data_IF_196234418443
#
_entry.id   IF_196234418443
#
_cell.length_a   1.000
_cell.length_b   1.000
_cell.length_c   1.000
_cell.angle_alpha   90.00
_cell.angle_beta   90.00
_cell.angle_gamma   90.00
#
_symmetry.space_group_name_H-M   'P 1'
#
loop_
_entity.id
_entity.type
_entity.pdbx_description
1 polymer ?
#
# COMPACT_ATOMS: atom_id res chain seq x y z
N UNK A 1 38.55 -23.45 9.64
CA UNK A 1 37.61 -22.17 10.52
C UNK A 1 36.72 -21.28 9.59
N UNK A 2 35.39 -22.13 9.21
CA UNK A 2 34.70 -21.05 8.15
C UNK A 2 34.38 -19.88 9.23
N UNK A 3 34.73 -18.58 8.43
CA UNK A 3 34.08 -17.11 9.15
C UNK A 3 33.17 -17.06 9.18
N UNK A 4 32.43 -17.15 10.25
CA UNK A 4 30.73 -16.70 10.35
C UNK A 4 31.00 -15.76 10.13
N UNK A 5 30.76 -15.53 8.96
CA UNK A 5 30.05 -13.62 8.11
C UNK A 5 29.56 -13.18 9.18
N UNK A 6 29.99 -12.59 10.18
CA UNK A 6 29.07 -10.96 10.75
C UNK A 6 28.20 -10.81 9.82
N UNK A 7 27.10 -10.85 10.46
CA UNK A 7 25.72 -10.18 10.57
C UNK A 7 26.06 -8.73 10.67
N UNK A 8 25.63 -7.57 9.55
CA UNK A 8 25.85 -6.20 9.29
C UNK A 8 24.63 -5.55 9.32
N UNK A 9 24.21 -5.17 10.17
CA UNK A 9 23.18 -3.93 10.06
C UNK A 9 23.08 -2.21 10.09
N UNK A 10 23.08 -2.09 9.35
CA UNK A 10 22.77 -0.67 9.46
C UNK A 10 21.48 -0.33 10.40
N UNK A 11 22.24 0.65 11.20
CA UNK A 11 20.98 1.86 11.95
C UNK A 11 20.95 3.15 12.01
N UNK A 12 19.99 3.75 12.48
CA UNK A 12 19.81 5.35 12.80
C UNK A 12 19.50 5.39 13.81
N UNK A 13 19.91 6.20 14.62
CA UNK A 13 19.18 6.63 16.23
C UNK A 13 18.48 8.26 16.05
N UNK A 14 17.57 7.85 16.31
CA UNK A 14 16.56 9.47 16.93
C UNK A 14 16.26 9.46 18.23
N UNK A 15 16.64 10.86 18.58
CA UNK A 15 16.27 11.63 20.03
C UNK A 15 15.25 10.81 20.81
N UNK A 16 14.35 10.65 19.74
CA UNK A 16 12.89 9.86 20.75
C UNK A 16 12.92 9.08 21.32
N UNK A 17 13.87 8.50 21.06
CA UNK A 17 13.89 6.94 21.67
C UNK A 17 13.33 6.15 20.76
N UNK A 18 13.91 5.82 19.27
CA UNK A 18 13.40 5.17 18.53
C UNK A 18 14.76 4.27 17.68
N UNK A 19 15.20 4.08 17.01
CA UNK A 19 15.94 3.19 15.65
C UNK A 19 15.33 2.70 14.72
N UNK A 20 16.03 2.99 14.04
CA UNK A 20 15.63 2.49 12.61
C UNK A 20 16.99 1.48 11.71
N UNK A 21 16.63 0.17 11.56
CA UNK A 21 17.92 -0.68 11.20
C UNK A 21 17.17 -0.84 9.73
N UNK A 22 18.21 -2.02 8.82
CA UNK A 22 18.06 -2.63 7.94
C UNK A 22 19.17 -3.09 7.72
N UNK A 23 18.97 -4.52 7.14
CA UNK A 23 20.67 -5.51 6.40
C UNK A 23 20.24 -5.48 5.15
N UNK A 24 19.51 -4.40 4.75
CA UNK A 24 19.75 -4.14 3.22
C UNK A 24 20.64 -2.55 2.82
N UNK A 25 21.60 -3.27 1.64
CA UNK A 25 22.68 -1.71 1.38
C UNK A 25 21.97 -1.78 -0.20
N UNK A 26 21.27 -2.26 -0.47
CA UNK A 26 20.27 -1.04 -1.78
C UNK A 26 19.61 -0.52 -1.88
N UNK A 27 19.75 0.25 -2.75
CA UNK A 27 18.61 1.75 -2.25
C UNK A 27 17.29 1.02 -3.54
N UNK A 28 17.19 0.66 -4.41
CA UNK A 28 16.40 0.64 -5.40
C UNK A 28 17.15 -0.89 -6.28
N UNK A 29 16.37 -1.33 -7.05
CA UNK A 29 16.24 -2.41 -8.06
C UNK A 29 16.03 -3.61 -7.65
N UNK A 30 16.68 -5.00 -8.76
CA UNK A 30 16.06 -6.22 -8.52
C UNK A 30 16.16 -6.81 -6.48
N UNK A 31 18.00 -6.42 -6.52
CA UNK A 31 18.29 -7.09 -5.13
C UNK A 31 17.45 -6.40 -4.36
N UNK A 32 17.02 -4.48 -4.03
CA UNK A 32 16.29 -4.48 -2.90
C UNK A 32 14.41 -5.19 -3.31
N UNK A 33 14.21 -5.41 -4.46
CA UNK A 33 12.78 -5.19 -4.24
C UNK A 33 13.13 -7.33 -4.41
N UNK A 34 13.31 -7.64 -3.77
CA UNK A 34 13.86 -9.14 -3.51
C UNK A 34 14.57 -9.63 -2.34
N UNK A 35 14.60 -8.42 -1.93
CA UNK A 35 15.89 -8.93 -0.25
C UNK A 35 14.98 -9.05 0.57
N UNK A 36 15.93 -10.93 1.17
CA UNK A 36 14.80 -11.43 2.43
C UNK A 36 16.02 -11.20 3.20
N UNK A 37 15.35 -10.49 4.04
CA UNK A 37 16.07 -9.86 5.71
C UNK A 37 16.16 -10.90 6.20
N UNK A 38 17.31 -10.82 7.64
CA UNK A 38 17.80 -11.75 8.39
C UNK A 38 16.97 -11.23 9.86
N UNK A 39 17.00 -9.35 9.87
CA UNK A 39 16.58 -8.81 11.11
C UNK A 39 14.80 -9.71 11.04
N UNK A 40 14.05 -10.39 10.41
CA UNK A 40 12.70 -10.69 10.64
C UNK A 40 12.68 -12.04 12.19
N UNK A 41 13.50 -12.89 12.00
CA UNK A 41 14.09 -14.22 12.95
C UNK A 41 14.82 -13.39 14.23
N UNK A 42 15.44 -11.89 13.98
CA UNK A 42 15.93 -11.19 15.67
C UNK A 42 15.28 -10.74 16.39
N UNK A 43 15.80 -10.98 17.30
CA UNK A 43 15.03 -10.00 18.77
C UNK A 43 16.08 -8.93 19.20
N UNK A 44 15.63 -7.83 19.43
CA UNK A 44 16.72 -6.84 19.52
C UNK A 44 16.33 -6.80 20.77
N UNK A 45 16.89 -6.83 22.19
CA UNK A 45 16.55 -6.53 23.70
C UNK A 45 15.31 -7.02 23.96
N UNK A 46 15.01 -8.88 23.19
CA UNK A 46 13.67 -9.12 23.48
C UNK A 46 12.86 -8.40 22.86
N UNK A 47 12.58 -7.32 22.23
CA UNK A 47 11.69 -7.14 21.44
C UNK A 47 11.71 -7.22 19.70
N UNK A 48 11.01 -7.73 18.87
CA UNK A 48 10.42 -8.10 17.63
C UNK A 48 10.87 -6.32 17.12
N UNK A 49 11.29 -6.54 15.85
CA UNK A 49 11.44 -5.51 15.06
C UNK A 49 10.16 -5.09 14.27
N UNK A 50 10.02 -4.19 14.11
CA UNK A 50 8.24 -3.81 14.12
C UNK A 50 8.39 -3.39 12.31
N UNK A 51 7.88 -3.57 11.21
CA UNK A 51 8.00 -2.71 9.77
C UNK A 51 7.40 -1.79 9.88
N UNK A 52 8.09 -1.03 8.91
CA UNK A 52 8.09 0.03 8.61
C UNK A 52 7.49 0.48 7.58
N UNK A 53 7.06 1.86 6.94
CA UNK A 53 6.32 2.38 5.45
C UNK A 53 7.71 2.35 4.68
N UNK A 54 9.21 2.21 4.72
CA UNK A 54 10.24 2.14 4.35
C UNK A 54 10.54 0.96 3.90
N UNK A 55 10.60 0.34 2.73
CA UNK A 55 11.06 -1.39 2.41
C UNK A 55 11.77 -1.71 3.10
N UNK A 56 12.13 -2.74 3.47
CA UNK A 56 13.58 -3.25 4.03
C UNK A 56 13.91 -2.53 5.61
N UNK A 57 13.39 -1.78 5.88
CA UNK A 57 13.21 -0.34 6.94
C UNK A 57 12.78 -1.16 8.05
N UNK A 58 13.30 -1.22 9.34
CA UNK A 58 12.84 -1.72 10.63
C UNK A 58 12.80 -0.85 11.91
N UNK A 59 11.62 -1.01 12.75
CA UNK A 59 11.73 0.33 13.54
C UNK A 59 11.97 -0.48 15.10
N UNK A 60 12.78 -0.57 15.92
CA UNK A 60 13.03 -1.18 17.33
C UNK A 60 12.95 0.36 18.11
N UNK A 61 12.68 0.04 19.50
CA UNK A 61 12.29 0.92 20.81
C UNK A 61 13.81 1.77 20.94
N UNK A 62 14.86 1.10 20.85
CA UNK A 62 16.06 1.44 21.38
C UNK A 62 17.31 0.85 20.37
N UNK A 63 18.65 1.43 21.00
CA UNK A 63 19.74 1.21 20.50
C UNK A 63 20.25 -0.20 21.33
N UNK A 64 20.03 -1.69 20.52
CA UNK A 64 20.08 -2.59 20.51
C UNK A 64 21.22 -2.88 21.88
N UNK A 65 21.43 -3.70 22.62
CA UNK A 65 22.36 -3.61 24.08
C UNK A 65 22.61 -5.60 23.24
N UNK A 66 21.36 -6.20 23.04
CA UNK A 66 21.83 -7.68 22.95
C UNK A 66 20.95 -8.17 21.67
N UNK A 67 21.45 -8.70 20.84
CA UNK A 67 20.59 -9.57 19.59
C UNK A 67 20.77 -10.84 20.17
N UNK A 68 19.67 -11.61 19.89
CA UNK A 68 18.92 -12.72 20.05
C UNK A 68 18.74 -12.94 18.79
N UNK A 69 18.40 -14.74 18.55
CA UNK A 69 17.58 -15.64 17.84
C UNK A 69 16.99 -16.60 18.24
N UNK A 70 15.54 -16.98 18.41
CA UNK A 70 15.06 -17.88 18.62
C UNK A 70 14.84 -18.95 17.99
N UNK A 71 15.89 -20.20 18.59
CA UNK A 71 15.76 -21.41 17.89
C UNK A 71 15.31 -22.40 18.82
N UNK A 72 14.34 -22.78 17.26
CA UNK A 72 13.14 -23.84 17.63
C UNK A 72 13.41 -25.38 17.08
N UNK A 73 13.19 -26.09 18.41
CA UNK A 73 12.90 -27.47 18.02
C UNK A 73 14.43 -28.68 17.52
N UNK A 74 15.71 -28.00 18.05
CA UNK A 74 16.58 -28.65 17.69
C UNK A 74 15.89 -30.21 17.36
N UNK A 75 16.82 -30.61 16.70
CA UNK A 75 16.57 -32.25 16.26
C UNK A 75 17.63 -32.55 16.88
N UNK A 76 17.65 -32.96 18.38
CA UNK A 76 18.97 -33.98 18.95
C UNK A 76 18.47 -35.78 18.87
N UNK A 77 19.76 -35.81 18.96
CA UNK A 77 19.69 -37.80 19.34
C UNK A 77 19.14 -38.24 17.85
N UNK A 78 19.50 -38.04 16.65
CA UNK A 78 18.99 -38.87 15.39
C UNK A 78 19.85 -40.19 15.95
N UNK A 79 18.47 -41.01 15.13
CA UNK A 79 18.97 -42.45 15.75
C UNK A 79 18.09 -43.02 14.39
N UNK A 80 18.27 -44.36 13.80
CA UNK A 80 17.75 -45.52 13.24
C UNK A 80 17.03 -46.57 14.49
N UNK A 81 15.47 -46.34 14.15
CA UNK A 81 14.89 -47.07 14.91
C UNK A 81 13.88 -48.08 14.38
N UNK A 82 13.76 -49.64 14.67
CA UNK A 82 13.83 -50.47 14.04
C UNK A 82 12.31 -50.16 14.01
N UNK A 83 11.82 -50.45 12.30
CA UNK A 83 10.19 -50.41 12.43
C UNK A 83 9.13 -51.25 13.11
N UNK A 84 9.75 -52.48 13.30
CA UNK A 84 9.10 -53.75 14.04
C UNK A 84 10.11 -54.09 15.26
N UNK A 85 9.82 -53.83 16.37
CA UNK A 85 10.41 -54.38 17.67
C UNK A 85 10.46 -55.99 17.93
N UNK A 86 9.56 -56.49 17.28
CA UNK A 86 9.97 -58.38 17.36
C UNK A 86 10.88 -58.44 16.50
N UNK A 87 11.62 -57.86 15.88
CA UNK A 87 12.63 -58.12 14.80
C UNK A 87 13.56 -57.94 15.41
N UNK A 88 13.83 -57.43 16.59
CA UNK A 88 15.66 -57.27 17.40
C UNK A 88 16.11 -58.22 17.37
N UNK A 89 17.22 -58.12 17.07
CA UNK A 89 18.36 -59.25 16.95
C UNK A 89 19.49 -58.86 17.77
N UNK A 90 20.71 -59.90 17.89
CA UNK A 90 22.06 -58.68 17.96
C UNK A 90 22.63 -58.59 16.20
N UNK A 91 21.74 -59.26 15.35
CA UNK A 91 22.63 -58.59 13.56
C UNK A 91 21.66 -57.19 13.90
N UNK A 92 20.18 -56.83 14.32
CA UNK A 92 19.33 -55.81 14.11
C UNK A 92 18.94 -55.24 15.57
N UNK A 93 19.98 -54.24 16.10
CA UNK A 93 19.27 -53.63 16.96
C UNK A 93 18.18 -52.66 17.13
N UNK A 94 17.65 -52.55 18.07
CA UNK A 94 16.40 -51.45 18.50
C UNK A 94 16.71 -50.39 18.05
N UNK A 95 17.72 -49.84 18.28
CA UNK A 95 17.66 -48.15 18.08
C UNK A 95 19.32 -48.39 17.45
N UNK A 96 20.21 -47.45 16.40
CA UNK A 96 21.30 -47.29 15.60
C UNK A 96 21.83 -46.00 15.22
N UNK A 97 22.50 -45.60 16.44
CA UNK A 97 23.20 -43.86 16.23
C UNK A 97 23.61 -43.69 14.85
N UNK A 98 23.14 -42.42 14.87
CA UNK A 98 23.54 -41.49 13.20
C UNK A 98 24.83 -41.63 12.83
N UNK A 99 25.73 -41.55 13.64
CA UNK A 99 27.28 -41.77 13.34
C UNK A 99 28.04 -43.15 12.85
N UNK A 100 26.94 -44.23 13.73
CA UNK A 100 27.32 -45.82 13.42
C UNK A 100 26.67 -45.98 12.45
N UNK A 101 25.90 -45.35 11.43
CA UNK A 101 25.36 -45.66 10.01
C UNK A 101 25.68 -46.44 8.96
N UNK A 102 27.28 -46.36 9.19
CA UNK A 102 27.94 -46.64 7.98
C UNK A 102 28.85 -48.22 8.22
N UNK A 103 28.82 -48.62 9.50
CA UNK A 103 29.10 -49.94 10.24
C UNK A 103 27.53 -50.85 9.76
N UNK A 104 26.24 -50.65 9.08
CA UNK A 104 25.07 -50.90 8.79
C UNK A 104 25.04 -50.69 7.08
N UNK A 105 24.69 -51.98 6.09
CA UNK A 105 24.52 -51.90 5.00
C UNK A 105 23.08 -51.11 4.99
N UNK A 106 23.05 -49.85 4.02
CA UNK A 106 22.52 -49.16 3.46
C UNK A 106 20.90 -49.31 3.28
N UNK A 107 21.24 -50.34 2.41
CA UNK A 107 19.26 -51.21 1.72
C UNK A 107 18.67 -51.65 3.24
N UNK A 108 19.79 -52.21 4.51
CA UNK A 108 19.29 -52.63 5.48
C UNK A 108 18.72 -51.65 6.57
N UNK A 109 19.32 -50.49 6.47
CA UNK A 109 19.02 -49.81 7.21
C UNK A 109 17.15 -48.39 6.73
N UNK A 110 17.45 -48.50 5.42
CA UNK A 110 16.03 -47.98 4.56
C UNK A 110 14.97 -48.58 4.51
N UNK A 111 15.24 -49.88 4.54
CA UNK A 111 14.02 -51.20 4.54
C UNK A 111 14.07 -51.41 5.59
N UNK A 112 14.78 -51.69 6.92
CA UNK A 112 14.08 -52.22 8.29
C UNK A 112 13.65 -51.07 9.30
N UNK A 113 14.05 -49.50 9.22
CA UNK A 113 14.44 -48.85 10.27
C UNK A 113 13.74 -47.48 10.30
N UNK A 114 13.43 -46.45 10.58
CA UNK A 114 13.09 -45.38 9.81
C UNK A 114 13.80 -44.35 11.43
N UNK A 115 13.78 -42.82 10.61
CA UNK A 115 14.87 -41.99 11.57
C UNK A 115 13.98 -41.06 12.83
N UNK A 116 14.51 -41.48 13.87
CA UNK A 116 14.01 -40.93 14.64
C UNK A 116 14.34 -40.06 15.82
N UNK A 117 14.21 -38.71 15.79
CA UNK A 117 14.61 -37.66 16.64
C UNK A 117 14.23 -36.90 17.82
N UNK A 118 14.80 -36.79 18.97
CA UNK A 118 14.22 -35.79 19.81
C UNK A 118 13.74 -34.58 19.82
N UNK A 119 13.33 -33.45 20.00
CA UNK A 119 12.98 -32.50 19.55
C UNK A 119 13.32 -31.64 20.86
N UNK A 120 14.56 -31.06 20.85
CA UNK A 120 14.56 -30.25 22.24
C UNK A 120 13.94 -28.57 21.95
N UNK A 121 13.74 -28.46 23.57
CA UNK A 121 12.84 -27.25 23.58
C UNK A 121 13.61 -26.04 23.15
N UNK A 122 12.70 -25.27 22.85
CA UNK A 122 13.41 -23.61 21.83
C UNK A 122 14.13 -22.62 23.56
N UNK A 123 14.72 -21.72 22.86
CA UNK A 123 16.03 -21.54 23.33
C UNK A 123 16.65 -20.59 22.74
N UNK A 124 16.93 -18.97 23.24
CA UNK A 124 17.21 -17.99 22.69
C UNK A 124 18.37 -18.16 22.49
N UNK A 125 19.64 -17.77 21.43
CA UNK A 125 20.88 -17.47 21.13
C UNK A 125 21.12 -16.20 20.65
N UNK A 126 22.38 -16.12 21.56
CA UNK A 126 23.16 -14.59 21.46
C UNK A 126 23.64 -14.56 19.99
N UNK A 127 23.45 -13.89 19.20
CA UNK A 127 24.21 -13.68 17.93
C UNK A 127 25.10 -12.32 18.14
N UNK A 128 26.09 -12.53 17.83
CA UNK A 128 27.27 -11.20 17.05
C UNK A 128 26.41 -10.21 15.93
N UNK A 129 26.25 -9.08 16.17
CA UNK A 129 26.36 -8.64 14.99
C UNK A 129 27.05 -7.13 14.98
N UNK A 130 27.56 -6.31 13.75
CA UNK A 130 27.77 -5.57 13.47
C UNK A 130 26.81 -4.16 13.31
N UNK A 131 27.34 -3.55 14.09
CA UNK A 131 25.87 -2.18 13.58
C UNK A 131 26.84 -0.86 13.06
N UNK A 132 26.34 -0.86 12.12
CA UNK A 132 26.57 0.52 11.60
C UNK A 132 25.88 2.10 11.51
N UNK A 133 26.50 2.85 12.42
CA UNK A 133 25.72 3.55 12.25
C UNK A 133 25.43 4.53 11.21
N UNK A 134 24.44 4.93 10.60
CA UNK A 134 25.07 5.53 9.69
C UNK A 134 24.68 7.00 10.01
N UNK A 135 23.43 7.61 11.01
CA UNK A 135 23.31 8.76 11.29
C UNK A 135 22.41 8.92 13.21
N UNK A 136 22.64 9.73 13.67
CA UNK A 136 21.95 10.22 14.62
C UNK A 136 20.98 11.69 14.38
N UNK A 137 19.44 11.25 14.84
CA UNK A 137 18.91 12.89 14.08
C UNK A 137 18.18 12.86 15.28
N UNK A 138 18.39 14.24 15.99
CA UNK A 138 17.87 15.30 17.13
C UNK A 138 16.79 15.76 16.83
N UNK A 139 15.92 16.07 15.67
CA UNK A 139 14.30 16.38 15.70
C UNK A 139 13.83 15.71 14.96
N UNK A 140 13.65 14.15 14.79
CA UNK A 140 12.64 13.43 14.41
C UNK A 140 11.24 13.13 14.90
N UNK A 141 10.86 13.63 13.59
CA UNK A 141 8.77 13.41 13.25
C UNK A 141 8.77 11.97 12.75
N UNK A 142 7.64 11.35 13.23
CA UNK A 142 7.35 10.45 12.69
C UNK A 142 6.39 10.82 11.29
N UNK A 143 6.88 9.91 10.45
CA UNK A 143 5.68 10.30 8.90
C UNK A 143 4.39 10.68 9.46
N UNK A 144 3.84 11.45 8.42
CA UNK A 144 2.47 11.87 8.61
C UNK A 144 1.55 10.38 7.57
N UNK A 145 0.64 9.97 7.90
CA UNK A 145 0.11 8.55 7.26
C UNK A 145 -0.70 9.06 5.92
N UNK A 146 0.06 8.23 4.77
CA UNK A 146 -0.94 8.29 3.71
C UNK A 146 -1.65 7.13 3.74
N UNK A 147 -3.07 6.97 3.53
CA UNK A 147 -3.57 6.54 3.75
C UNK A 147 -5.32 7.07 2.33
N UNK A 148 -5.04 6.95 1.17
CA UNK A 148 -6.18 7.38 0.25
C UNK A 148 -6.65 6.41 -0.71
N UNK A 149 -8.26 6.32 -0.90
CA UNK A 149 -8.76 5.21 -1.46
C UNK A 149 -8.97 5.76 -2.79
N UNK A 150 -8.09 4.92 -3.59
CA UNK A 150 -7.67 5.64 -5.45
C UNK A 150 -8.27 3.66 -5.77
N UNK A 151 -8.64 4.79 -7.77
CA UNK A 151 -8.78 3.94 -8.68
C UNK A 151 -8.31 4.02 -9.73
N UNK A 152 -7.86 2.82 -10.14
CA UNK A 152 -6.41 3.04 -11.43
C UNK A 152 -7.76 1.99 -12.47
N UNK A 153 -7.70 2.60 -13.76
CA UNK A 153 -8.13 1.27 -15.08
C UNK A 153 -6.33 0.75 -15.22
N UNK A 154 -6.40 -0.72 -14.97
CA UNK A 154 -5.75 -1.79 -15.34
C UNK A 154 -6.30 -2.78 -16.47
N UNK A 155 -5.52 -3.23 -17.40
CA UNK A 155 -6.25 -3.25 -18.74
C UNK A 155 -7.86 -3.38 -19.16
N UNK A 156 -8.65 -4.35 -18.94
CA UNK A 156 -10.04 -3.86 -19.31
C UNK A 156 -10.99 -3.56 -17.65
N UNK A 157 -10.30 -3.34 -16.47
CA UNK A 157 -10.72 -3.39 -15.16
C UNK A 157 -10.42 -2.41 -14.43
N UNK A 158 -11.33 -2.38 -13.60
CA UNK A 158 -10.69 -0.81 -12.52
C UNK A 158 -10.50 -2.21 -11.42
N UNK A 159 -8.91 -1.41 -10.76
CA UNK A 159 -8.59 -1.90 -9.64
C UNK A 159 -8.58 -0.75 -8.14
N UNK A 160 -9.02 -1.06 -7.76
CA UNK A 160 -8.96 -0.27 -6.07
C UNK A 160 -7.74 -0.44 -5.66
N UNK A 161 -6.68 0.16 -5.39
CA UNK A 161 -5.97 0.37 -4.60
C UNK A 161 -5.74 1.58 -3.49
N UNK A 162 -4.92 1.78 -2.37
CA UNK A 162 -4.37 3.06 -1.85
C UNK A 162 -3.44 3.69 -1.89
N UNK A 163 -3.12 5.46 -1.90
CA UNK A 163 -2.23 5.92 -2.30
C UNK A 163 -1.84 6.16 -0.94
N UNK A 164 -0.30 5.35 -0.78
CA UNK A 164 0.24 5.73 0.05
C UNK A 164 1.75 6.01 0.51
N UNK A 165 2.10 6.37 1.18
CA UNK A 165 3.52 6.98 1.25
C UNK A 165 4.55 6.55 0.63
N UNK A 166 4.52 4.63 -0.15
CA UNK A 166 5.06 4.73 -0.85
C UNK A 166 4.79 5.02 -2.18
N UNK A 167 3.90 5.76 -2.51
CA UNK A 167 3.35 6.46 -3.84
C UNK A 167 3.59 7.90 -3.84
N UNK A 168 3.95 8.61 -2.32
CA UNK A 168 4.89 10.05 -2.41
C UNK A 168 6.63 9.59 -3.13
N UNK A 169 6.72 10.97 -3.75
CA UNK A 169 8.32 10.59 -4.86
C UNK A 169 8.90 11.85 -3.87
N UNK A 170 10.20 11.59 -4.04
CA UNK A 170 10.88 12.19 -3.52
C UNK A 170 12.08 12.85 -4.49
N UNK A 171 13.00 13.85 -4.58
CA UNK A 171 14.42 14.16 -5.54
C UNK A 171 14.87 12.80 -5.60
N UNK A 172 15.73 12.57 -6.81
CA UNK A 172 17.03 11.57 -6.76
C UNK A 172 17.79 11.88 -5.82
N UNK A 173 18.21 13.33 -5.26
CA UNK A 173 19.27 13.55 -4.58
C UNK A 173 18.61 13.14 -3.04
N UNK A 174 17.62 13.41 -2.63
CA UNK A 174 17.39 13.11 -1.28
C UNK A 174 17.62 11.91 -1.34
N UNK A 175 17.13 10.67 -2.19
CA UNK A 175 16.73 9.60 -2.10
C UNK A 175 18.28 8.71 -2.29
N UNK A 176 19.30 9.18 -2.56
CA UNK A 176 20.09 9.07 -2.39
C UNK A 176 21.21 8.97 -0.92
N UNK A 177 20.89 10.90 -0.35
CA UNK A 177 22.06 11.22 0.67
C UNK A 177 20.93 10.70 1.50
N UNK A 178 19.43 11.03 1.87
CA UNK A 178 18.72 10.68 2.85
C UNK A 178 18.43 9.23 3.10
N UNK A 179 18.42 8.78 3.94
CA UNK A 179 18.20 7.33 4.48
C UNK A 179 16.41 7.46 4.27
N UNK A 180 15.89 6.07 4.17
CA UNK A 180 13.96 6.00 3.61
C UNK A 180 13.06 6.75 4.53
N UNK A 181 13.61 5.97 6.46
CA UNK A 181 12.68 6.68 7.10
C UNK A 181 12.71 7.98 7.37
N UNK A 182 14.04 8.81 7.07
CA UNK A 182 13.67 10.17 7.54
C UNK A 182 13.18 11.14 5.87
N UNK A 183 13.39 10.43 4.90
CA UNK A 183 12.38 11.35 3.60
C UNK A 183 11.27 12.11 4.15
N UNK A 184 11.09 12.02 4.75
CA UNK A 184 9.10 12.60 5.28
C UNK A 184 9.74 14.23 5.41
N UNK A 185 10.65 14.67 5.96
CA UNK A 185 10.84 15.46 6.19
C UNK A 185 11.50 16.28 4.69
N UNK A 186 12.25 15.48 3.65
CA UNK A 186 12.33 16.42 2.12
C UNK A 186 11.64 17.01 1.59
N UNK A 187 11.71 17.76 0.58
CA UNK A 187 10.91 17.80 -0.58
C UNK A 187 9.90 16.68 -1.29
N UNK A 188 8.52 16.62 -1.75
CA UNK A 188 7.90 15.71 -1.96
C UNK A 188 6.95 15.56 -3.27
N UNK A 189 6.59 15.35 -3.60
CA UNK A 189 5.28 15.32 -4.86
C UNK A 189 4.64 14.16 -4.65
N UNK A 190 3.40 14.52 -4.89
CA UNK A 190 2.45 13.03 -5.68
C UNK A 190 1.94 13.43 -7.17
N UNK A 191 1.96 12.45 -8.27
CA UNK A 191 1.92 12.70 -9.53
C UNK A 191 0.43 13.20 -10.01
N UNK A 192 0.37 13.62 -10.89
CA UNK A 192 -0.70 14.34 -11.70
C UNK A 192 -2.05 12.80 -11.67
N UNK A 193 -1.33 11.57 -12.13
CA UNK A 193 -2.00 10.44 -12.41
C UNK A 193 -2.54 9.86 -10.46
N UNK A 194 -2.06 9.82 -9.79
CA UNK A 194 -2.48 9.63 -8.36
C UNK A 194 -3.36 10.45 -7.81
N UNK A 195 -3.13 11.70 -8.05
CA UNK A 195 -3.91 12.55 -7.68
C UNK A 195 -5.28 12.89 -8.65
N UNK A 196 -5.71 12.52 -9.86
CA UNK A 196 -6.48 12.13 -10.57
C UNK A 196 -7.67 10.94 -10.16
N UNK A 197 -6.56 9.98 -9.52
CA UNK A 197 -7.31 8.15 -9.03
C UNK A 197 -7.89 8.55 -8.00
N UNK A 198 -6.97 9.21 -7.48
CA UNK A 198 -7.56 9.78 -5.71
C UNK A 198 -8.52 10.49 -5.58
N UNK A 199 -8.60 11.83 -6.69
CA UNK A 199 -9.51 12.88 -6.53
C UNK A 199 -11.11 12.29 -7.13
N UNK A 200 -10.89 10.91 -7.81
CA UNK A 200 -12.43 10.29 -8.53
C UNK A 200 -12.43 9.27 -7.74
N UNK A 201 -11.43 8.83 -6.73
CA UNK A 201 -12.35 7.81 -6.07
C UNK A 201 -13.09 8.49 -4.63
N UNK A 202 -12.70 9.65 -4.07
CA UNK A 202 -13.09 10.26 -3.03
C UNK A 202 -14.14 10.88 -3.44
N UNK A 203 -14.73 11.76 -4.66
CA UNK A 203 -16.17 12.27 -5.20
C UNK A 203 -16.65 10.71 -5.22
N UNK A 204 -16.35 9.65 -5.94
CA UNK A 204 -17.46 8.87 -6.05
C UNK A 204 -17.71 8.59 -4.39
N UNK A 205 -16.92 8.00 -3.72
CA UNK A 205 -17.54 7.96 -2.13
C UNK A 205 -18.56 8.89 -1.65
N UNK A 206 -18.30 9.90 -1.42
CA UNK A 206 -18.91 11.37 -1.07
C UNK A 206 -19.64 12.37 -1.72
N UNK A 207 -19.92 11.87 -3.18
CA UNK A 207 -20.55 12.55 -3.65
C UNK A 207 -22.16 12.74 -3.25
N UNK A 208 -23.10 13.23 -2.93
CA UNK A 208 -24.66 13.34 -2.69
C UNK A 208 -25.61 13.05 -4.12
N UNK A 209 -25.86 12.01 -4.26
CA UNK A 209 -26.45 12.22 -5.51
C UNK A 209 -27.86 13.17 -5.84
N UNK A 210 -28.45 13.53 -5.21
CA UNK A 210 -29.71 14.86 -4.89
C UNK A 210 -29.12 15.72 -5.75
N UNK A 211 -27.99 16.51 -5.07
CA UNK A 211 -27.16 17.56 -5.65
C UNK A 211 -26.20 17.47 -6.85
N UNK A 212 -25.70 16.70 -6.82
CA UNK A 212 -24.70 16.54 -8.49
C UNK A 212 -24.60 15.07 -8.66
N UNK A 213 -24.58 15.08 -10.02
CA UNK A 213 -24.32 13.42 -10.50
C UNK A 213 -22.81 13.67 -11.26
N UNK A 214 -22.35 12.28 -11.42
CA UNK A 214 -21.22 12.25 -12.25
C UNK A 214 -21.63 11.93 -13.63
N UNK A 215 -21.20 12.73 -14.41
CA UNK A 215 -21.62 12.31 -15.87
C UNK A 215 -20.73 11.74 -16.74
N UNK A 216 -19.31 11.84 -16.70
CA UNK A 216 -18.39 11.49 -16.95
C UNK A 216 -17.34 10.30 -15.88
N UNK A 217 -16.87 9.53 -16.06
CA UNK A 217 -16.28 8.37 -14.92
C UNK A 217 -15.25 7.25 -15.71
N UNK A 218 -14.41 7.82 -16.39
CA UNK A 218 -13.30 7.11 -17.40
C UNK A 218 -12.06 6.98 -16.80
N UNK A 219 -10.77 6.43 -16.74
CA UNK A 219 -9.65 6.60 -16.55
C UNK A 219 -9.21 7.62 -17.30
N UNK A 220 -9.61 8.09 -17.89
CA UNK A 220 -8.68 9.56 -18.95
C UNK A 220 -9.62 10.75 -18.92
N UNK A 221 -10.67 10.29 -18.46
CA UNK A 221 -11.74 12.21 -18.04
C UNK A 221 -12.55 11.64 -17.21
N UNK A 222 -12.85 12.41 -16.30
CA UNK A 222 -13.58 12.54 -15.21
C UNK A 222 -14.79 13.99 -15.18
N UNK A 223 -15.77 13.80 -15.03
CA UNK A 223 -16.67 15.02 -15.01
C UNK A 223 -18.21 15.01 -14.26
N UNK A 224 -18.17 15.88 -13.15
CA UNK A 224 -19.59 16.19 -12.60
C UNK A 224 -20.23 16.95 -13.01
N UNK A 225 -21.74 16.87 -12.94
CA UNK A 225 -22.84 18.10 -12.94
C UNK A 225 -23.60 18.01 -12.15
N UNK A 226 -23.97 19.23 -11.65
CA UNK A 226 -24.60 19.62 -10.42
C UNK A 226 -26.43 19.64 -11.01
N UNK A 227 -27.29 18.66 -10.48
CA UNK A 227 -28.87 18.58 -10.35
C UNK A 227 -29.04 20.16 -9.82
N UNK A 228 -29.69 20.80 -11.06
CA UNK A 228 -30.58 22.05 -10.45
C UNK A 228 -32.16 21.84 -10.91
N UNK A 229 -32.68 22.23 -9.77
CA UNK A 229 -34.36 22.12 -9.98
C UNK A 229 -34.55 23.26 -10.59
N UNK A 230 -35.41 23.10 -11.74
CA UNK A 230 -36.12 23.93 -12.60
C UNK A 230 -37.28 24.50 -11.85
N UNK A 231 -37.79 25.91 -12.16
CA UNK A 231 -38.49 26.88 -10.94
C UNK A 231 -40.33 26.68 -11.91
N UNK A 232 -39.75 26.14 -13.42
CA UNK A 232 -41.07 25.58 -13.97
C UNK A 232 -40.80 24.43 -14.99
N UNK A 233 -41.12 23.26 -14.67
CA UNK A 233 -41.07 22.24 -15.33
C UNK A 233 -41.67 22.06 -16.79
N UNK A 234 -40.47 22.02 -18.16
CA UNK A 234 -41.51 22.23 -19.44
C UNK A 234 -41.32 21.26 -19.51
N UNK A 235 -42.68 20.42 -20.58
CA UNK A 235 -42.59 19.32 -21.45
C UNK A 235 -42.08 19.49 -22.66
N UNK A 236 -41.21 18.34 -23.12
CA UNK A 236 -40.82 18.19 -24.41
C UNK A 236 -41.14 16.80 -25.11
N UNK A 237 -41.58 16.74 -26.30
CA UNK A 237 -41.86 15.55 -27.31
C UNK A 237 -40.18 15.07 -28.18
N UNK A 238 -39.95 13.59 -27.65
CA UNK A 238 -38.90 13.12 -28.86
C UNK A 238 -39.48 11.70 -29.03
N UNK A 239 -38.53 11.36 -30.40
CA UNK A 239 -38.45 9.93 -30.67
C UNK A 239 -37.69 9.16 -30.41
N UNK A 240 -37.79 8.07 -30.00
CA UNK A 240 -37.12 6.94 -29.59
C UNK A 240 -36.10 6.14 -30.31
N UNK A 241 -35.34 6.62 -30.86
CA UNK A 241 -34.43 6.56 -32.24
C UNK A 241 -33.95 5.53 -31.59
N UNK A 242 -33.93 4.98 -30.88
CA UNK A 242 -32.59 3.48 -30.67
C UNK A 242 -33.71 2.33 -30.45
N UNK A 243 -35.14 2.58 -30.59
CA UNK A 243 -36.39 1.58 -30.53
C UNK A 243 -36.20 0.87 -31.42
N UNK A 244 -36.22 -0.96 -30.62
CA UNK A 244 -36.22 -2.07 -32.06
C UNK A 244 -37.11 -2.02 -33.08
N UNK A 245 -38.15 -1.84 -33.17
CA UNK A 245 -38.94 -0.98 -34.53
C UNK A 245 -39.16 -0.35 -35.06
N UNK A 246 -39.43 0.04 -36.58
CA UNK A 246 -39.93 1.31 -37.18
C UNK A 246 -41.04 2.10 -36.17
N UNK A 247 -42.23 1.50 -35.93
CA UNK A 247 -42.98 1.84 -35.63
C UNK A 247 -42.83 2.27 -34.13
N UNK A 248 -42.14 1.52 -33.39
CA UNK A 248 -41.92 2.50 -31.97
C UNK A 248 -40.84 3.61 -32.34
N UNK A 249 -40.10 4.12 -32.99
CA UNK A 249 -38.98 5.13 -33.40
C UNK A 249 -39.89 6.05 -33.81
N UNK A 250 -41.04 5.85 -34.35
CA UNK A 250 -42.28 6.80 -35.13
C UNK A 250 -42.93 7.40 -34.16
N UNK A 251 -43.32 6.32 -32.88
CA UNK A 251 -44.21 7.23 -31.75
C UNK A 251 -43.49 8.51 -31.21
N UNK A 252 -44.49 9.43 -30.77
CA UNK A 252 -43.88 10.30 -29.88
C UNK A 252 -44.22 10.33 -28.84
N UNK A 253 -42.91 10.08 -27.78
CA UNK A 253 -43.12 10.50 -26.58
C UNK A 253 -42.71 11.63 -25.69
N UNK A 254 -43.64 11.67 -24.87
CA UNK A 254 -43.25 13.20 -23.47
C UNK A 254 -42.62 13.07 -22.71
N UNK A 255 -41.48 13.63 -22.32
CA UNK A 255 -41.11 13.88 -21.36
C UNK A 255 -41.32 15.23 -20.09
N UNK A 256 -41.45 15.02 -18.85
CA UNK A 256 -41.21 16.53 -18.23
C UNK A 256 -39.79 16.59 -17.61
N UNK A 257 -39.00 17.43 -18.35
CA UNK A 257 -38.01 18.23 -17.25
C UNK A 257 -38.03 18.56 -16.14
N UNK A 258 -37.48 18.45 -14.89
CA UNK A 258 -37.64 18.95 -13.47
C UNK A 258 -36.25 19.69 -13.57
N UNK A 259 -35.44 18.79 -13.77
CA UNK A 259 -34.13 19.35 -13.08
C UNK A 259 -33.10 20.10 -14.60
N UNK A 260 -32.18 20.90 -14.59
CA UNK A 260 -30.96 21.31 -15.17
C UNK A 260 -30.23 20.85 -15.20
N UNK A 261 -29.19 19.95 -15.50
CA UNK A 261 -27.65 19.65 -15.17
C UNK A 261 -26.51 20.88 -16.08
N UNK A 262 -25.68 21.50 -14.88
CA UNK A 262 -24.35 22.39 -15.38
C UNK A 262 -23.09 21.25 -14.72
N UNK A 263 -22.34 21.44 -15.90
CA UNK A 263 -20.86 21.26 -15.21
C UNK A 263 -20.31 22.05 -14.18
N UNK A 264 -19.87 21.21 -13.25
CA UNK A 264 -19.15 22.55 -12.18
C UNK A 264 -17.71 21.61 -12.12
N UNK A 265 -17.68 20.62 -12.59
CA UNK A 265 -15.89 20.28 -11.96
C UNK A 265 -15.77 18.85 -13.40
N UNK A 266 -14.63 19.25 -14.14
CA UNK A 266 -13.96 18.63 -14.87
C UNK A 266 -12.51 18.40 -14.58
N UNK A 267 -12.13 17.14 -15.10
CA UNK A 267 -10.76 16.88 -14.56
C UNK A 267 -9.97 15.81 -15.75
N UNK A 268 -9.45 15.91 -16.35
CA UNK A 268 -7.77 14.57 -17.13
C UNK A 268 -6.99 14.50 -15.95
N UNK A 269 -6.09 13.52 -16.00
CA UNK A 269 -4.79 13.52 -15.95
C UNK A 269 -3.77 13.94 -16.80
N UNK A 270 -2.45 14.52 -16.35
CA UNK A 270 -1.55 15.75 -17.23
C UNK A 270 -1.35 15.03 -18.07
N UNK A 271 -1.02 13.20 -18.19
CA UNK A 271 -0.86 12.41 -19.36
C UNK A 271 -1.42 12.40 -20.65
N UNK A 272 -2.83 12.39 -19.89
CA UNK A 272 -3.86 12.02 -21.48
C UNK A 272 -4.47 13.15 -21.67
N UNK A 273 -4.33 14.33 -21.25
CA UNK A 273 -4.71 15.63 -21.48
C UNK A 273 -5.77 15.89 -22.43
N UNK A 274 -7.09 15.19 -21.91
CA UNK A 274 -8.14 15.07 -23.16
C UNK A 274 -9.14 16.02 -23.14
N UNK A 275 -8.77 16.42 -24.20
CA UNK A 275 -9.13 17.69 -24.91
C UNK A 275 -10.55 18.54 -24.20
N UNK A 276 -10.80 19.56 -23.88
CA UNK A 276 -12.00 20.17 -23.20
C UNK A 276 -11.93 20.01 -21.22
N UNK A 277 -11.20 18.65 -21.16
CA UNK A 277 -10.77 18.81 -19.82
C UNK A 277 -9.91 19.15 -18.90
N UNK A 278 -9.70 19.78 -17.60
CA UNK A 278 -8.76 20.67 -17.11
C UNK A 278 -7.87 19.44 -16.93
N UNK A 279 -6.31 19.90 -17.03
CA UNK A 279 -5.52 18.73 -16.39
C UNK A 279 -5.60 18.92 -14.98
N UNK A 280 -5.41 18.14 -13.96
CA UNK A 280 -5.09 18.22 -12.35
C UNK A 280 -3.71 18.07 -12.66
N UNK A 281 -3.09 19.03 -12.15
CA UNK A 281 -1.49 18.92 -11.52
C UNK A 281 -1.51 17.89 -10.40
N UNK A 282 -0.26 17.34 -10.47
CA UNK A 282 0.25 17.05 -8.70
C UNK A 282 0.83 17.92 -7.86
N UNK A 283 0.60 17.58 -6.70
CA UNK A 283 1.00 18.95 -5.91
C UNK A 283 2.20 18.59 -5.59
N UNK A 284 3.23 19.31 -5.31
CA UNK A 284 4.87 19.56 -4.61
C UNK A 284 4.58 19.87 -3.51
N UNK A 285 5.25 19.66 -2.55
CA UNK A 285 5.25 20.15 -0.99
C UNK A 285 7.12 20.11 -0.45
N UNK A 286 7.20 21.15 0.76
CA UNK A 286 8.61 20.99 1.23
C UNK A 286 8.93 19.87 1.97
N UNK A 287 7.94 19.44 2.64
CA UNK A 287 7.90 17.89 3.19
C UNK A 287 6.19 16.98 3.14
N UNK A 288 6.49 15.94 3.62
CA UNK A 288 5.17 15.16 3.27
C UNK A 288 3.82 15.71 4.63
N UNK A 289 4.23 16.35 5.75
CA UNK A 289 3.37 17.04 6.28
C UNK A 289 2.24 17.90 5.57
N UNK A 290 2.96 19.03 4.88
CA UNK A 290 2.29 20.26 4.10
C UNK A 290 2.09 19.47 2.68
N UNK A 291 2.31 18.80 2.09
CA UNK A 291 1.60 18.03 0.63
C UNK A 291 0.17 17.04 1.79
N UNK A 292 0.43 16.70 2.24
CA UNK A 292 -0.95 16.17 3.10
C UNK A 292 -1.95 16.94 3.60
N UNK A 293 -1.53 17.82 4.26
CA UNK A 293 -2.74 19.41 4.28
C UNK A 293 -2.86 19.78 3.18
N UNK A 294 -2.32 20.22 2.13
CA UNK A 294 -2.72 20.32 0.35
C UNK A 294 -3.23 19.47 -0.02
N UNK A 295 -3.40 18.34 0.38
CA UNK A 295 -4.17 16.99 0.04
C UNK A 295 -5.67 17.38 0.41
N UNK A 296 -6.02 17.20 1.47
CA UNK A 296 -6.74 17.04 2.42
C UNK A 296 -7.23 18.56 2.71
N UNK A 297 -7.13 19.81 2.21
CA UNK A 297 -7.78 20.53 1.70
C UNK A 297 -8.07 20.81 0.61
N UNK A 298 -7.83 20.22 -0.55
CA UNK A 298 -8.34 20.00 -1.89
C UNK A 298 -9.20 19.35 -1.89
N UNK A 299 -9.45 18.33 -1.35
CA UNK A 299 -10.33 16.99 -1.47
C UNK A 299 -11.71 17.88 -0.70
N UNK A 300 -11.38 18.51 0.14
CA UNK A 300 -12.15 19.28 1.25
C UNK A 300 -13.25 20.46 0.55
N UNK A 301 -12.15 20.90 0.10
CA UNK A 301 -12.91 22.46 -0.58
C UNK A 301 -13.75 21.89 -1.68
N UNK A 302 -13.02 21.25 -2.86
CA UNK A 302 -14.02 20.40 -3.98
C UNK A 302 -15.39 19.67 -3.36
N UNK A 303 -15.14 18.92 -2.43
CA UNK A 303 -16.55 18.56 -1.86
C UNK A 303 -17.81 19.53 -1.29
N UNK A 304 -17.29 20.48 -0.79
CA UNK A 304 -17.82 21.84 -0.37
C UNK A 304 -18.65 22.48 -1.70
N UNK A 305 -17.41 22.21 -2.50
CA UNK A 305 -18.11 23.16 -3.93
C UNK A 305 -19.22 22.07 -4.73
N UNK A 306 -19.07 21.12 -4.70
CA UNK A 306 -19.78 19.58 -5.39
C UNK A 306 -21.24 20.15 -4.25
N UNK A 307 -20.98 20.10 -3.09
CA UNK A 307 -22.47 19.83 -2.04
C UNK A 307 -23.04 20.57 -2.01
N UNK A 308 -22.75 22.69 -2.18
CA UNK A 308 -23.17 23.76 -2.34
C UNK A 308 -24.52 24.08 -2.79
N UNK A 309 -25.58 23.77 -2.55
CA UNK A 309 -27.10 23.80 -2.86
C UNK A 309 -27.00 25.32 -4.04
N UNK A 310 -27.44 25.08 -5.58
CA UNK A 310 -27.64 26.00 -6.35
C UNK A 310 -28.82 26.06 -6.64
N UNK A 311 -29.78 27.17 -6.67
CA UNK A 311 -31.06 27.28 -7.10
C UNK A 311 -31.23 28.14 -8.36
N UNK A 312 -31.81 28.07 -9.21
CA UNK A 312 -32.21 29.39 -9.76
C UNK A 312 -33.23 30.23 -9.24
N UNK A 313 -32.40 31.37 -9.62
CA UNK A 313 -33.61 32.80 -9.31
C UNK A 313 -34.84 32.76 -9.81
N UNK A 314 -35.46 33.05 -9.14
CA UNK A 314 -36.96 33.09 -9.18
C UNK A 314 -36.89 34.47 -9.77
N UNK A 315 -36.14 35.63 -9.57
CA UNK A 315 -36.25 37.30 -10.08
C UNK A 315 -35.76 37.28 -11.45
N UNK A 316 -35.13 36.16 -12.19
CA UNK A 316 -34.25 36.44 -13.45
C UNK A 316 -34.76 35.24 -14.29
N UNK A 317 -36.00 34.57 -14.75
CA UNK A 317 -36.66 34.37 -15.33
C UNK A 317 -35.64 32.91 -15.91
N UNK A 318 -34.51 31.89 -14.85
CA UNK A 318 -34.08 30.94 -14.78
C UNK A 318 -32.72 31.21 -15.40
N UNK A 319 -32.47 32.60 -16.13
CA UNK A 319 -30.91 33.04 -16.31
C UNK A 319 -30.15 33.17 -15.26
N UNK A 320 -29.74 33.17 -13.69
CA UNK A 320 -29.25 33.39 -12.71
C UNK A 320 -29.10 31.98 -12.24
N UNK A 321 -28.12 31.93 -11.36
CA UNK A 321 -28.01 30.73 -10.00
C UNK A 321 -28.16 31.28 -8.60
N UNK A 322 -28.70 30.99 -7.65
CA UNK A 322 -28.51 31.72 -6.41
C UNK A 322 -27.67 30.35 -5.70
N UNK A 323 -26.73 30.75 -5.30
CA UNK A 323 -25.57 30.12 -4.33
C UNK A 323 -25.88 30.31 -2.73
N UNK A 324 -26.85 29.87 -2.14
CA UNK A 324 -27.14 29.84 -0.36
C UNK A 324 -26.04 29.97 0.48
N UNK A 325 -25.80 31.20 1.11
CA UNK A 325 -24.50 30.77 1.52
C UNK A 325 -24.76 29.92 3.13
#
# INVERSE_FOLDING_TARGET
MEDKKVLQINIIKTNVGKCFITDCNEINGYNFNYHKTQIDKLLFDGHKPKETFARCWFEIPIYPKKVEILITGERKNKRFKLKDDELQSSKFPLEIPLNERNEFDEDMLTSLYFLAYDIAPDYLKQINVYFNLICEVDNFKDAPEFNYPAVRKYDFSEQQYSVTNQNIKHSLIDCIVVPAPLRANSPCEISSKEMYDLVRQHVRDNINPKLARISSDFGFCFEVKKIIPILEPHIYSYHDVFARTKKQREKLHFKTAKSKEISIYQMTHAQENYKGYTAIKGFSASNEWELKEMIDNFLSELMNTIHTPIEQCSHCNGTGYLQNK
#
